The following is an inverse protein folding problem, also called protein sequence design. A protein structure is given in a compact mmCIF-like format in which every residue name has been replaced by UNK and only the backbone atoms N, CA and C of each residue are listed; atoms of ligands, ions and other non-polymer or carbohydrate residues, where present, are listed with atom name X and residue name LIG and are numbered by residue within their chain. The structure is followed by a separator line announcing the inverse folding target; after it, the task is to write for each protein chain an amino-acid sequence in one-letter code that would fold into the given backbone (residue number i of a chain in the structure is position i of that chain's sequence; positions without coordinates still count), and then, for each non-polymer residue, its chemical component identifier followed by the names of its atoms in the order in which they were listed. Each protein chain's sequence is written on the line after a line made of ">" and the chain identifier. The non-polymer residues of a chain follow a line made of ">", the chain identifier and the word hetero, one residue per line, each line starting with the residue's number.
data_IF_729877354482
#
_entry.id   IF_729877354482
#
_cell.length_a   1.000
_cell.length_b   1.000
_cell.length_c   1.000
_cell.angle_alpha   90.00
_cell.angle_beta   90.00
_cell.angle_gamma   90.00
#
_symmetry.space_group_name_H-M   'P 1'
#
loop_
_entity.id
_entity.type
_entity.pdbx_description
1 polymer ?
#
# COMPACT_ATOMS: atom_id res chain seq x y z
N UNK A 1 37.72 -65.95 27.38
CA UNK A 1 37.56 -64.61 28.47
C UNK A 1 38.38 -63.33 26.92
N UNK A 2 37.70 -62.85 26.52
CA UNK A 2 37.82 -61.29 25.44
C UNK A 2 36.84 -60.27 26.13
N UNK A 3 37.80 -59.33 26.34
CA UNK A 3 36.23 -57.85 26.14
C UNK A 3 36.62 -57.23 25.13
N UNK A 4 35.38 -56.90 24.85
CA UNK A 4 34.59 -56.05 23.77
C UNK A 4 34.61 -54.98 23.94
N UNK A 5 35.03 -53.59 23.81
CA UNK A 5 35.23 -52.41 24.10
C UNK A 5 33.85 -51.60 22.84
N UNK A 6 32.90 -50.91 23.61
CA UNK A 6 32.02 -50.42 23.28
C UNK A 6 32.17 -48.55 22.97
N UNK A 7 32.20 -48.32 22.03
CA UNK A 7 32.94 -46.57 21.60
C UNK A 7 31.63 -46.33 21.69
N UNK A 8 31.52 -44.96 22.29
CA UNK A 8 30.72 -44.38 22.68
C UNK A 8 30.09 -43.41 20.79
N UNK A 9 28.71 -43.30 20.50
CA UNK A 9 28.22 -42.37 19.27
C UNK A 9 28.39 -41.14 19.78
N UNK A 10 28.51 -40.41 19.46
CA UNK A 10 28.56 -39.14 19.59
C UNK A 10 27.42 -38.27 18.57
N UNK A 11 26.46 -37.93 19.43
CA UNK A 11 25.22 -37.54 19.07
C UNK A 11 25.53 -36.23 18.58
N UNK A 12 25.73 -35.69 16.96
CA UNK A 12 26.01 -33.97 16.34
C UNK A 12 24.83 -33.60 16.81
N UNK A 13 24.44 -32.80 17.68
CA UNK A 13 22.99 -31.62 18.11
C UNK A 13 23.31 -30.90 16.44
N UNK A 14 22.11 -31.07 15.51
CA UNK A 14 21.80 -29.90 14.63
C UNK A 14 21.33 -28.79 15.20
N UNK A 15 22.20 -27.86 15.08
CA UNK A 15 21.05 -26.72 15.29
C UNK A 15 20.30 -26.37 13.89
N UNK A 16 19.03 -26.22 14.08
CA UNK A 16 18.27 -25.73 12.94
C UNK A 16 18.17 -24.43 13.15
N UNK A 17 19.40 -24.04 12.75
CA UNK A 17 18.75 -22.23 12.58
C UNK A 17 17.68 -22.01 11.56
N UNK A 18 16.28 -21.13 12.28
CA UNK A 18 14.93 -21.11 11.96
C UNK A 18 15.46 -19.81 10.78
N UNK A 19 15.41 -19.81 9.35
CA UNK A 19 15.29 -18.42 8.66
C UNK A 19 14.36 -18.05 8.84
N UNK A 20 14.15 -16.55 9.09
CA UNK A 20 12.62 -16.52 8.94
C UNK A 20 12.80 -16.04 7.40
N UNK A 21 11.61 -16.87 6.57
CA UNK A 21 11.20 -16.14 5.33
C UNK A 21 10.73 -15.06 5.69
N UNK A 22 10.76 -13.80 5.14
CA UNK A 22 9.87 -12.71 5.10
C UNK A 22 8.92 -13.29 3.97
N UNK A 23 7.95 -13.48 4.57
CA UNK A 23 6.29 -13.74 3.43
C UNK A 23 5.99 -12.35 3.00
N UNK A 24 5.96 -12.23 1.72
CA UNK A 24 5.50 -11.34 0.83
C UNK A 24 4.75 -11.67 0.33
N UNK A 25 3.54 -10.64 0.46
CA UNK A 25 2.27 -10.90 0.49
C UNK A 25 1.64 -10.63 -1.22
N UNK A 26 1.22 -11.88 -1.35
CA UNK A 26 0.47 -11.40 -2.99
C UNK A 26 0.00 -10.18 -3.05
N UNK A 27 0.36 -9.31 -3.96
CA UNK A 27 -0.54 -7.64 -4.62
C UNK A 27 -1.05 -8.26 -5.32
N UNK A 28 -2.34 -7.98 -4.84
CA UNK A 28 -3.82 -7.98 -5.75
C UNK A 28 -4.67 -7.49 -6.37
N UNK A 29 -4.92 -7.48 -7.11
CA UNK A 29 -5.29 -6.22 -8.45
C UNK A 29 -7.12 -6.32 -7.89
N UNK A 30 -6.93 -5.11 -7.16
CA UNK A 30 -8.18 -4.70 -7.12
C UNK A 30 -8.31 -2.50 -7.60
N UNK A 31 -10.29 -2.33 -7.55
CA UNK A 31 -10.62 -1.49 -7.51
C UNK A 31 -10.17 -0.63 -6.18
N UNK A 32 -10.22 0.64 -5.32
CA UNK A 32 -10.03 1.05 -4.34
C UNK A 32 -10.77 2.36 -5.46
N UNK A 33 -11.73 3.10 -4.38
CA UNK A 33 -12.38 4.36 -4.54
C UNK A 33 -12.47 5.03 -3.49
N UNK A 34 -12.25 6.30 -3.52
CA UNK A 34 -11.87 7.35 -2.39
C UNK A 34 -11.54 8.70 -2.50
N UNK A 35 -10.93 9.13 -1.49
CA UNK A 35 -10.31 10.70 -1.37
C UNK A 35 -8.98 10.47 -2.06
N UNK A 36 -8.69 11.01 -2.74
CA UNK A 36 -7.33 10.99 -3.44
C UNK A 36 -6.50 12.61 -2.79
N UNK A 37 -5.61 12.24 -2.11
CA UNK A 37 -5.55 13.19 -1.82
C UNK A 37 -3.76 13.94 -1.88
N UNK A 38 -2.88 14.82 -2.30
CA UNK A 38 -1.78 15.32 -2.65
C UNK A 38 -1.35 16.50 -1.92
N UNK A 39 -1.19 17.08 -0.78
CA UNK A 39 -0.99 18.13 0.12
C UNK A 39 0.41 18.41 -0.69
N UNK A 40 1.52 17.76 -0.75
CA UNK A 40 2.84 18.12 -1.19
C UNK A 40 3.41 17.60 -2.29
N UNK A 41 4.33 18.01 -2.57
CA UNK A 41 5.65 17.37 -4.12
C UNK A 41 5.53 16.02 -3.47
N UNK A 42 5.26 15.17 -4.62
CA UNK A 42 5.82 13.58 -4.57
C UNK A 42 5.10 12.87 -3.09
N UNK A 43 4.17 13.37 -2.60
CA UNK A 43 3.33 12.82 -1.33
C UNK A 43 1.94 12.52 -2.14
N UNK A 44 1.13 11.33 -1.68
CA UNK A 44 -0.55 10.89 -2.25
C UNK A 44 -0.67 9.88 -1.81
N UNK A 45 -1.73 9.99 -1.32
CA UNK A 45 -2.42 8.90 -0.43
C UNK A 45 -3.91 8.21 -1.08
N UNK A 46 -4.87 7.69 -1.12
CA UNK A 46 -5.85 7.02 -1.16
C UNK A 46 -6.81 6.65 0.04
N UNK A 47 -7.55 7.26 0.16
CA UNK A 47 -8.63 7.38 1.56
C UNK A 47 -9.73 7.11 1.35
N UNK A 48 -10.16 5.79 1.27
CA UNK A 48 -11.26 4.91 1.49
C UNK A 48 -11.86 4.58 2.65
N UNK A 49 -13.12 3.46 2.33
CA UNK A 49 -14.10 2.50 3.50
C UNK A 49 -12.69 1.82 4.39
N UNK A 50 -11.65 1.72 4.10
CA UNK A 50 -10.67 0.59 4.62
C UNK A 50 -9.39 1.07 5.59
N UNK A 51 -9.54 2.64 5.33
CA UNK A 51 -8.70 3.57 5.52
C UNK A 51 -7.75 4.34 4.54
N UNK A 52 -6.24 4.42 4.87
CA UNK A 52 -5.29 4.90 4.19
C UNK A 52 -4.19 3.82 2.99
N UNK A 53 -4.51 4.36 1.55
CA UNK A 53 -3.12 3.52 1.38
C UNK A 53 -2.37 4.50 0.60
N UNK A 54 -1.42 4.23 0.80
CA UNK A 54 0.12 5.08 0.45
C UNK A 54 0.20 5.21 -0.89
N UNK A 55 0.21 6.30 -1.85
CA UNK A 55 0.87 6.18 -2.87
C UNK A 55 2.10 6.30 -3.74
N UNK A 56 2.71 7.46 -2.96
CA UNK A 56 3.72 8.44 -2.89
C UNK A 56 4.09 8.67 -1.68
N UNK A 57 5.36 8.85 -0.88
CA UNK A 57 6.32 9.54 0.02
C UNK A 57 7.26 10.45 -0.85
N UNK A 58 7.36 11.52 -0.57
CA UNK A 58 8.85 12.47 -1.05
C UNK A 58 9.94 11.64 -0.47
N UNK A 59 10.69 11.52 -1.45
CA UNK A 59 11.84 10.31 -1.27
C UNK A 59 12.05 9.07 -0.87
N UNK A 60 10.89 8.04 -0.48
CA UNK A 60 10.39 6.76 -0.19
C UNK A 60 9.92 6.51 -0.99
N UNK A 61 8.79 5.54 -0.97
CA UNK A 61 7.44 4.42 -1.80
C UNK A 61 7.09 5.58 -2.75
N UNK A 62 6.81 5.12 -4.22
CA UNK A 62 6.20 5.74 -5.10
C UNK A 62 5.34 4.30 -5.76
N UNK A 63 4.45 4.62 -6.21
CA UNK A 63 3.60 3.15 -7.13
C UNK A 63 4.25 3.95 -8.40
N UNK A 64 4.43 2.73 -9.14
CA UNK A 64 4.35 2.76 -10.72
C UNK A 64 2.64 3.15 -11.09
N UNK A 65 3.41 3.98 -12.61
CA UNK A 65 1.94 4.41 -13.08
C UNK A 65 1.25 5.89 -13.04
N UNK A 66 0.42 6.44 -13.42
CA UNK A 66 -0.08 7.53 -13.68
C UNK A 66 -1.21 7.89 -12.41
N UNK A 67 -1.39 8.84 -12.08
CA UNK A 67 -2.23 9.51 -10.98
C UNK A 67 -3.89 9.51 -11.57
N UNK A 68 -4.47 10.30 -11.09
CA UNK A 68 -6.23 10.47 -11.69
C UNK A 68 -5.96 11.82 -11.93
N UNK A 69 -6.00 12.27 -13.24
CA UNK A 69 -6.34 13.86 -13.95
C UNK A 69 -7.24 14.64 -13.53
N UNK A 70 -7.65 15.49 -12.96
CA UNK A 70 -8.89 16.24 -12.13
C UNK A 70 -8.92 17.63 -12.91
N UNK A 71 -10.24 18.30 -13.68
CA UNK A 71 -10.90 19.03 -13.70
C UNK A 71 -10.78 20.47 -12.26
N UNK A 72 -10.68 21.54 -12.87
CA UNK A 72 -11.19 22.68 -11.65
C UNK A 72 -12.42 21.96 -10.45
N UNK A 73 -13.74 21.88 -11.21
CA UNK A 73 -14.36 21.10 -10.79
C UNK A 73 -14.30 19.73 -9.52
N UNK A 74 -13.56 18.71 -9.80
CA UNK A 74 -13.21 17.94 -9.57
C UNK A 74 -12.23 17.56 -8.34
N UNK A 75 -11.48 18.98 -8.00
CA UNK A 75 -9.76 19.00 -7.10
C UNK A 75 -10.29 20.40 -6.61
N UNK A 76 -10.10 20.14 -5.02
CA UNK A 76 -10.13 21.28 -3.98
C UNK A 76 -8.58 21.47 -3.65
N UNK A 77 -8.43 22.70 -4.31
CA UNK A 77 -6.82 23.18 -3.93
C UNK A 77 -6.95 23.89 -2.42
N UNK A 78 -5.85 23.40 -1.84
CA UNK A 78 -5.79 23.15 0.27
C UNK A 78 -4.50 23.63 0.29
N UNK A 79 -3.00 23.70 -1.02
CA UNK A 79 -1.99 24.89 -0.87
C UNK A 79 -1.57 24.57 -2.34
N UNK A 80 -1.62 25.81 -2.93
CA UNK A 80 -1.54 25.64 -4.14
C UNK A 80 -2.08 25.04 -5.02
N UNK A 81 -1.46 24.76 -5.89
CA UNK A 81 -1.71 22.98 -6.88
C UNK A 81 -2.15 22.22 -6.28
N UNK A 82 -1.62 21.91 -5.38
CA UNK A 82 -2.21 20.45 -3.84
C UNK A 82 -3.42 20.76 -3.43
N UNK A 83 -3.68 19.53 -3.15
CA UNK A 83 -4.95 19.41 -2.66
C UNK A 83 -5.42 17.90 -2.43
N UNK A 84 -7.08 17.56 -2.69
CA UNK A 84 -7.73 16.32 -2.87
C UNK A 84 -8.50 16.59 -3.93
N UNK A 85 -9.02 15.35 -4.16
CA UNK A 85 -10.60 15.07 -4.71
C UNK A 85 -11.01 13.51 -4.76
N UNK A 86 -11.97 13.47 -5.56
CA UNK A 86 -12.53 11.98 -5.19
C UNK A 86 -12.29 11.33 -6.81
N UNK A 87 -11.63 10.40 -6.31
CA UNK A 87 -11.19 9.14 -7.35
C UNK A 87 -11.39 7.26 -7.01
N UNK A 88 -11.67 7.01 -7.99
CA UNK A 88 -11.42 5.25 -8.20
C UNK A 88 -10.02 4.98 -9.16
N UNK A 89 -9.08 4.19 -8.24
CA UNK A 89 -8.18 3.62 -9.08
C UNK A 89 -8.29 1.57 -9.16
N UNK A 90 -7.55 1.56 -10.19
CA UNK A 90 -7.35 0.49 -10.22
C UNK A 90 -5.41 -0.16 -10.30
N UNK A 91 -5.81 -0.88 -8.86
CA UNK A 91 -4.33 -0.61 -8.38
C UNK A 91 -4.35 -2.43 -7.86
N UNK A 92 -2.76 -2.61 -7.81
CA UNK A 92 -1.93 -3.75 -7.31
C UNK A 92 -1.53 -3.29 -5.91
N UNK A 93 -2.15 -3.76 -5.09
CA UNK A 93 -1.52 -3.42 -3.18
C UNK A 93 -0.56 -4.18 -2.56
N UNK A 94 0.57 -4.08 -1.71
CA UNK A 94 0.65 -4.67 -0.46
C UNK A 94 -0.21 -4.41 0.68
N UNK A 95 -1.08 -5.34 1.08
CA UNK A 95 -1.71 -5.21 2.04
C UNK A 95 -0.89 -5.19 3.85
N UNK A 96 -0.19 -5.31 3.80
CA UNK A 96 1.72 -5.71 5.12
C UNK A 96 1.41 -4.24 5.06
N UNK A 97 2.10 -3.70 3.83
CA UNK A 97 2.18 -2.22 4.23
C UNK A 97 1.37 -1.03 4.05
N UNK A 98 0.31 -1.08 3.88
CA UNK A 98 -1.07 -0.44 3.26
C UNK A 98 -0.77 0.39 2.19
N UNK A 99 0.10 0.04 1.21
CA UNK A 99 0.87 0.48 -0.52
C UNK A 99 -0.02 0.04 -1.29
N UNK A 100 0.01 1.17 -1.85
CA UNK A 100 -0.34 1.33 -3.29
C UNK A 100 0.53 0.75 -4.26
N UNK A 101 0.78 -0.31 -5.33
CA UNK A 101 2.25 -0.55 -5.64
C UNK A 101 2.56 -0.23 -7.11
N UNK A 102 1.20 -0.38 -7.88
CA UNK A 102 0.65 -0.13 -9.09
C UNK A 102 -0.43 0.44 -9.24
N UNK A 103 -0.39 1.67 -10.03
CA UNK A 103 -2.06 2.23 -10.51
C UNK A 103 -1.93 1.83 -12.15
N UNK A 104 -2.89 1.12 -12.34
CA UNK A 104 -3.45 0.47 -13.77
C UNK A 104 -4.01 1.18 -14.12
N UNK A 105 -5.55 2.14 -14.07
CA UNK A 105 -6.13 2.87 -14.11
C UNK A 105 -6.68 3.90 -12.96
N UNK A 106 -6.92 5.31 -13.39
CA UNK A 106 -7.12 5.96 -12.74
C UNK A 106 -8.17 7.13 -13.31
N UNK A 107 -9.43 7.39 -12.64
CA UNK A 107 -10.17 8.35 -12.91
C UNK A 107 -10.83 9.37 -11.82
N UNK A 108 -10.61 10.32 -11.84
CA UNK A 108 -11.23 11.33 -10.89
C UNK A 108 -12.82 10.95 -10.86
N UNK A 109 -13.38 11.88 -9.79
CA UNK A 109 -14.91 11.62 -10.15
C UNK A 109 -15.59 12.89 -9.58
N UNK A 110 -16.77 12.93 -9.64
CA UNK A 110 -16.98 14.45 -9.13
C UNK A 110 -17.02 14.67 -7.91
N UNK A 111 -17.13 15.62 -6.79
CA UNK A 111 -16.58 15.62 -5.25
C UNK A 111 -17.61 15.25 -4.43
N UNK A 112 -19.00 15.15 -5.11
CA UNK A 112 -19.88 14.86 -4.43
C UNK A 112 -20.17 13.23 -4.34
N UNK A 113 -19.24 12.68 -4.89
CA UNK A 113 -19.26 11.23 -4.75
C UNK A 113 -19.12 11.13 -3.12
N UNK A 114 -17.78 11.54 -3.05
CA UNK A 114 -17.12 11.25 -2.39
C UNK A 114 -17.70 11.91 -0.82
N UNK A 115 -18.33 13.33 -0.96
CA UNK A 115 -18.89 13.87 -0.01
C UNK A 115 -20.28 13.44 0.69
N UNK A 116 -20.86 12.05 -0.14
CA UNK A 116 -21.84 11.37 -0.13
C UNK A 116 -21.70 10.47 0.77
N UNK A 117 -20.77 9.60 0.27
CA UNK A 117 -20.14 8.73 1.49
C UNK A 117 -19.88 8.84 2.22
N UNK A 118 -20.53 8.18 3.57
CA UNK A 118 -21.00 8.83 5.29
C UNK A 118 -19.67 7.78 5.99
N UNK A 119 -18.86 6.76 4.95
CA UNK A 119 -17.96 6.16 5.68
C UNK A 119 -15.82 6.82 4.79
N UNK A 120 -16.72 7.78 4.32
CA UNK A 120 -15.18 8.52 4.00
C UNK A 120 -15.27 10.05 4.76
N UNK A 121 -13.96 10.57 5.02
CA UNK A 121 -13.93 12.09 5.82
C UNK A 121 -12.87 12.76 4.42
N UNK A 122 -13.50 13.74 4.53
CA UNK A 122 -12.77 14.67 2.92
C UNK A 122 -11.52 14.88 4.04
N UNK A 123 -10.29 15.40 3.51
CA UNK A 123 -9.11 15.50 3.71
C UNK A 123 -8.96 17.11 4.42
N UNK A 124 -8.22 17.57 4.68
CA UNK A 124 -8.20 19.14 5.58
C UNK A 124 -7.36 19.68 4.47
#
# INVERSE_FOLDING_TARGET
>A
MKHGETLPILFCAMLFASTAQAQESPATAQIRCGWFDNPTPGNASLYDRDGEWIIGIQGGHQADGDWPEFSDSQWVDTNGHHGHGCACLDVVTSTHTHEIIRITGARAKALKICRNDRTLKEPD
#
